data_IF_776706634016
#
_entry.id   IF_776706634016
#
_cell.length_a   1.000
_cell.length_b   1.000
_cell.length_c   1.000
_cell.angle_alpha   90.00
_cell.angle_beta   90.00
_cell.angle_gamma   90.00
#
_symmetry.space_group_name_H-M   'P 1'
#
loop_
_entity.id
_entity.type
_entity.pdbx_description
1 polymer ?
#
# COMPACT_ATOMS: atom_id res chain seq x y z
N UNK A 1 20.71 3.90 -14.94
CA UNK A 1 19.94 2.52 -14.74
C UNK A 1 18.64 3.10 -14.91
N UNK A 2 17.58 2.73 -15.61
CA UNK A 2 15.77 3.56 -15.46
C UNK A 2 15.08 2.27 -14.94
N UNK A 3 14.56 2.98 -13.84
CA UNK A 3 13.44 1.78 -13.52
C UNK A 3 12.50 2.44 -13.29
N UNK A 4 11.46 1.53 -14.06
CA UNK A 4 9.85 1.87 -14.40
C UNK A 4 9.24 1.56 -12.82
N UNK A 5 8.30 1.99 -11.68
CA UNK A 5 8.16 1.83 -11.23
C UNK A 5 6.83 1.37 -11.02
N UNK A 6 5.96 0.42 -11.21
CA UNK A 6 4.43 0.52 -10.85
C UNK A 6 3.56 0.06 -9.88
N UNK A 7 2.85 0.86 -9.11
CA UNK A 7 1.80 0.33 -8.18
C UNK A 7 0.40 0.33 -9.13
N UNK A 8 -0.30 -0.91 -9.12
CA UNK A 8 -1.51 -1.05 -10.13
C UNK A 8 -2.62 -0.94 -8.98
N UNK A 9 -3.58 -0.72 -8.96
CA UNK A 9 -4.99 -0.80 -8.23
C UNK A 9 -5.77 -0.97 -8.95
N UNK A 10 -6.91 -1.60 -8.66
CA UNK A 10 -8.36 -2.38 -9.30
C UNK A 10 -9.25 -1.37 -11.20
N UNK A 11 -8.65 -0.04 -10.58
CA UNK A 11 -9.36 0.92 -11.54
C UNK A 11 -7.83 2.41 -11.73
N UNK A 12 -6.90 2.03 -11.13
CA UNK A 12 -6.00 3.17 -11.49
C UNK A 12 -4.36 2.57 -11.41
N UNK A 13 -3.94 3.40 -11.89
CA UNK A 13 -2.24 2.89 -11.71
C UNK A 13 -1.26 4.24 -11.77
N UNK A 14 -0.54 3.77 -10.76
CA UNK A 14 0.90 4.84 -10.76
C UNK A 14 1.58 4.55 -11.13
N UNK A 15 2.87 5.67 -11.58
CA UNK A 15 4.03 4.96 -12.17
C UNK A 15 4.94 6.02 -11.64
N UNK A 16 6.12 5.87 -12.13
CA UNK A 16 7.59 6.46 -11.48
C UNK A 16 8.64 6.16 -12.61
N UNK A 17 9.12 6.67 -13.51
CA UNK A 17 10.25 6.30 -13.91
C UNK A 17 11.74 6.77 -13.36
N UNK A 18 12.76 6.31 -12.50
CA UNK A 18 13.71 6.29 -12.03
C UNK A 18 14.76 5.93 -12.46
N UNK A 19 15.96 7.16 -12.66
CA UNK A 19 17.14 7.00 -12.97
C UNK A 19 18.21 6.56 -11.80
N UNK A 20 18.15 5.35 -11.55
CA UNK A 20 19.21 4.92 -10.10
C UNK A 20 20.83 5.58 -10.63
N UNK A 21 21.28 6.03 -11.54
CA UNK A 21 22.37 6.78 -11.21
C UNK A 21 22.46 7.92 -10.50
N UNK A 22 21.47 8.23 -10.10
CA UNK A 22 21.54 9.47 -9.28
C UNK A 22 19.99 9.60 -8.22
N UNK A 23 19.31 8.11 -8.07
CA UNK A 23 18.04 8.09 -7.42
C UNK A 23 17.01 9.40 -8.07
N UNK A 24 16.97 10.36 -9.18
CA UNK A 24 16.12 10.77 -9.97
C UNK A 24 14.89 10.33 -10.26
N UNK A 25 13.72 10.95 -9.79
CA UNK A 25 12.35 10.97 -10.73
C UNK A 25 12.80 11.66 -12.02
N UNK A 26 12.87 11.11 -13.20
CA UNK A 26 12.64 11.27 -14.52
C UNK A 26 11.42 11.71 -14.97
N UNK A 27 10.31 10.69 -14.73
CA UNK A 27 8.98 10.86 -14.74
C UNK A 27 7.92 10.38 -13.75
N UNK A 28 7.12 11.03 -13.64
CA UNK A 28 5.56 10.14 -12.96
C UNK A 28 4.47 10.50 -13.46
N UNK A 29 3.52 9.72 -13.20
CA UNK A 29 2.05 9.83 -13.20
C UNK A 29 0.84 8.82 -13.08
N UNK A 30 -0.27 9.20 -13.44
CA UNK A 30 -1.18 8.34 -12.92
C UNK A 30 -2.37 8.29 -14.04
N UNK A 31 -2.60 7.23 -13.94
CA UNK A 31 -4.08 6.33 -14.70
C UNK A 31 -5.12 6.21 -14.25
N UNK A 32 -6.41 7.10 -14.34
CA UNK A 32 -7.47 6.78 -13.68
C UNK A 32 -8.79 6.54 -14.32
N UNK A 33 -9.38 5.90 -13.27
CA UNK A 33 -10.37 5.41 -14.01
C UNK A 33 -10.63 4.19 -15.35
N UNK A 34 -9.54 3.54 -14.91
CA UNK A 34 -9.23 2.16 -15.76
C UNK A 34 -10.44 1.38 -15.73
N UNK A 35 -11.21 0.76 -17.00
CA UNK A 35 -12.08 0.38 -17.29
C UNK A 35 -13.61 1.07 -17.04
N UNK A 36 -13.40 2.62 -16.92
CA UNK A 36 -14.38 3.42 -16.30
C UNK A 36 -14.29 4.58 -17.38
N UNK A 37 -15.43 4.76 -17.51
CA UNK A 37 -15.95 5.86 -18.48
C UNK A 37 -15.15 7.22 -17.99
N UNK A 38 -14.22 7.92 -18.70
CA UNK A 38 -13.74 9.71 -18.47
C UNK A 38 -12.25 9.43 -17.86
N UNK A 39 -11.66 8.01 -18.63
CA UNK A 39 -9.86 7.17 -18.35
C UNK A 39 -9.73 8.47 -18.34
N UNK A 40 -8.73 8.35 -17.71
CA UNK A 40 -7.66 10.07 -17.65
C UNK A 40 -6.00 9.97 -17.46
N UNK A 41 -4.74 9.79 -17.84
CA UNK A 41 -3.43 9.55 -18.01
C UNK A 41 -2.95 11.28 -17.34
N UNK A 42 -2.76 11.40 -16.17
CA UNK A 42 -2.19 12.55 -16.21
C UNK A 42 -0.52 12.10 -15.67
N UNK A 43 0.12 12.68 -16.83
CA UNK A 43 1.62 12.46 -16.59
C UNK A 43 2.65 13.84 -17.01
N UNK A 44 3.37 13.65 -15.51
CA UNK A 44 4.13 14.69 -15.58
C UNK A 44 5.72 14.48 -15.64
N UNK A 45 6.49 15.23 -16.56
CA UNK A 45 7.33 14.93 -17.09
C UNK A 45 8.83 16.69 -17.01
N UNK A 46 9.90 16.61 -17.14
CA UNK A 46 10.54 17.93 -16.94
C UNK A 46 10.04 18.78 -16.39
N UNK A 47 9.39 19.18 -15.45
CA UNK A 47 8.46 20.01 -14.72
C UNK A 47 7.04 20.32 -15.40
N UNK A 48 6.89 19.99 -16.28
CA UNK A 48 5.19 19.84 -17.10
C UNK A 48 4.20 19.02 -16.58
N UNK A 49 3.11 19.22 -17.00
CA UNK A 49 1.97 18.34 -16.73
C UNK A 49 1.55 18.30 -18.08
N UNK A 50 1.30 16.50 -18.64
CA UNK A 50 0.21 16.76 -19.67
C UNK A 50 -0.79 15.20 -19.29
N UNK A 51 -2.22 16.00 -20.18
CA UNK A 51 -3.24 15.29 -19.72
C UNK A 51 -3.36 14.74 -20.77
N UNK A 52 -3.98 13.23 -20.81
CA UNK A 52 -4.33 12.36 -22.18
C UNK A 52 -5.84 11.76 -21.28
N UNK A 53 -7.15 12.32 -22.62
CA UNK A 53 -8.20 11.86 -22.30
C UNK A 53 -8.73 11.12 -23.17
N UNK A 54 -8.12 9.75 -23.32
CA UNK A 54 -8.28 8.06 -24.17
C UNK A 54 -8.77 7.22 -22.80
N UNK A 55 -9.76 6.41 -23.56
CA UNK A 55 -10.10 5.08 -23.37
C UNK A 55 -9.12 4.09 -22.67
N UNK A 56 -9.01 3.43 -21.33
CA UNK A 56 -8.27 2.41 -20.74
C UNK A 56 -9.68 1.53 -20.46
N UNK A 57 -9.97 0.66 -21.43
CA UNK A 57 -10.65 -0.63 -21.21
C UNK A 57 -10.26 -1.54 -20.34
N UNK A 58 -8.95 -1.73 -20.18
CA UNK A 58 -7.96 -2.84 -19.00
C UNK A 58 -6.88 -1.78 -19.32
N UNK A 59 -5.66 -2.87 -17.93
CA UNK A 59 -4.48 -2.44 -17.44
C UNK A 59 -3.11 -2.44 -18.58
N UNK A 60 -3.55 -3.45 -19.70
CA UNK A 60 -3.08 -3.58 -20.56
C UNK A 60 -2.69 -2.21 -21.40
N UNK A 61 -3.72 -1.55 -22.06
CA UNK A 61 -3.87 -0.34 -22.48
C UNK A 61 -3.40 1.07 -21.67
N UNK A 62 -3.60 1.14 -20.36
CA UNK A 62 -3.08 2.00 -19.56
C UNK A 62 -1.98 2.04 -19.73
N UNK A 63 -1.20 1.04 -19.32
CA UNK A 63 0.51 0.82 -18.91
C UNK A 63 1.10 1.39 -20.52
N UNK A 64 0.09 0.76 -22.04
CA UNK A 64 0.65 1.10 -23.41
C UNK A 64 0.57 2.55 -23.38
N UNK A 65 -0.31 3.37 -22.64
CA UNK A 65 -0.50 4.73 -22.61
C UNK A 65 0.95 5.28 -21.83
N UNK A 66 1.00 4.70 -20.82
CA UNK A 66 1.94 5.06 -19.99
C UNK A 66 3.65 5.38 -20.61
N UNK A 67 3.85 3.91 -21.21
CA UNK A 67 4.95 3.74 -22.38
C UNK A 67 4.89 4.91 -23.58
N UNK A 68 3.68 5.12 -24.25
CA UNK A 68 3.91 5.79 -25.29
C UNK A 68 4.18 7.56 -24.61
N UNK A 69 3.45 7.68 -23.86
CA UNK A 69 3.90 9.39 -22.81
C UNK A 69 5.25 9.18 -22.62
N UNK A 70 5.92 8.36 -21.98
CA UNK A 70 7.29 8.20 -21.88
C UNK A 70 8.56 8.31 -23.12
N UNK A 71 7.79 8.02 -24.37
CA UNK A 71 8.72 8.33 -25.51
C UNK A 71 7.78 8.97 -26.52
N UNK A 72 7.51 9.98 -26.15
CA UNK A 72 6.70 11.03 -26.67
C UNK A 72 7.44 12.11 -27.15
N UNK A 73 7.52 12.49 -28.61
CA UNK A 73 8.23 13.72 -28.93
C UNK A 73 8.04 14.96 -28.21
N UNK A 74 6.93 15.27 -27.86
CA UNK A 74 6.04 16.23 -26.80
C UNK A 74 6.24 16.36 -25.48
N UNK A 75 6.20 15.14 -24.71
CA UNK A 75 6.25 15.14 -22.93
C UNK A 75 7.06 13.98 -22.39
N UNK A 76 7.73 12.92 -23.65
CA UNK A 76 8.68 12.19 -23.28
C UNK A 76 10.30 12.54 -22.52
N UNK A 77 10.59 10.99 -22.08
CA UNK A 77 11.93 11.49 -21.15
C UNK A 77 12.63 10.63 -21.81
N UNK A 78 12.79 9.48 -22.26
CA UNK A 78 13.21 8.16 -23.13
C UNK A 78 12.99 8.42 -24.72
N UNK A 79 13.91 7.79 -25.89
CA UNK A 79 13.85 7.96 -26.76
C UNK A 79 13.31 6.48 -27.48
N UNK A 80 13.19 5.19 -26.76
CA UNK A 80 12.95 3.55 -26.60
C UNK A 80 12.53 3.08 -25.54
N UNK A 81 11.68 2.21 -25.34
CA UNK A 81 11.66 1.25 -24.42
C UNK A 81 12.90 0.62 -23.80
N UNK A 82 13.75 0.71 -24.94
CA UNK A 82 14.93 -0.44 -24.11
C UNK A 82 15.63 0.64 -23.43
N UNK A 83 15.68 1.56 -23.09
CA UNK A 83 16.07 2.41 -22.12
C UNK A 83 15.49 2.22 -20.40
N UNK A 84 14.61 1.12 -20.61
CA UNK A 84 13.93 0.97 -19.30
C UNK A 84 14.77 -0.01 -18.48
N UNK A 85 15.05 -0.30 -17.82
CA UNK A 85 16.05 -1.58 -17.63
C UNK A 85 15.49 -2.37 -16.72
N UNK A 86 14.43 -2.21 -16.06
CA UNK A 86 13.96 -3.24 -15.02
C UNK A 86 12.65 -2.78 -14.75
N UNK A 87 11.26 -3.31 -14.48
CA UNK A 87 10.47 -3.08 -13.66
C UNK A 87 10.24 -3.30 -12.33
N UNK A 88 9.76 -2.34 -11.14
CA UNK A 88 9.30 -2.87 -10.11
C UNK A 88 8.10 -2.69 -9.71
N UNK A 89 7.30 -3.68 -9.40
CA UNK A 89 6.15 -3.46 -8.84
C UNK A 89 5.75 -3.56 -7.66
N UNK A 90 5.03 -2.86 -7.27
CA UNK A 90 4.36 -2.77 -5.79
C UNK A 90 3.34 -4.15 -5.97
N UNK A 91 3.40 -5.01 -5.03
CA UNK A 91 2.52 -6.28 -4.41
C UNK A 91 2.11 -6.20 -3.01
N UNK A 92 0.68 -6.41 -2.91
CA UNK A 92 -0.02 -5.91 -1.84
C UNK A 92 0.61 -7.22 -0.35
N UNK A 93 0.84 -8.34 -0.94
CA UNK A 93 0.79 -9.83 0.06
C UNK A 93 1.75 -10.79 -0.52
N UNK A 94 2.79 -11.22 0.24
CA UNK A 94 3.46 -12.33 -0.19
C UNK A 94 3.00 -13.49 0.74
N UNK A 95 1.75 -13.45 1.51
CA UNK A 95 1.58 -14.40 2.59
C UNK A 95 3.10 -14.69 3.32
N UNK A 96 3.24 -16.25 3.59
CA UNK A 96 4.50 -16.65 4.04
C UNK A 96 5.63 -17.04 3.33
N UNK A 97 5.14 -17.33 1.60
CA UNK A 97 6.17 -17.45 0.12
C UNK A 97 7.31 -16.48 0.34
N UNK A 98 7.01 -15.57 0.24
CA UNK A 98 8.12 -14.10 -0.19
C UNK A 98 8.54 -13.15 1.26
N UNK A 99 9.75 -13.85 1.75
CA UNK A 99 10.41 -12.31 3.14
C UNK A 99 11.14 -11.31 2.10
N UNK A 100 11.11 -11.17 0.63
CA UNK A 100 11.97 -10.33 -0.17
C UNK A 100 11.64 -10.21 -1.23
N UNK A 101 12.31 -9.15 -2.13
CA UNK A 101 11.64 -8.63 -3.43
C UNK A 101 12.21 -9.58 -3.74
N UNK A 102 11.46 -10.10 -5.49
CA UNK A 102 12.16 -11.41 -6.46
C UNK A 102 11.65 -11.25 -7.61
N UNK A 103 12.40 -11.77 -8.29
CA UNK A 103 12.08 -11.55 -10.11
C UNK A 103 11.33 -12.12 -10.21
N UNK A 104 10.30 -11.66 -10.91
CA UNK A 104 9.13 -12.48 -11.52
C UNK A 104 8.97 -13.87 -12.73
N UNK A 105 8.94 -14.76 -12.15
CA UNK A 105 8.35 -15.86 -13.31
C UNK A 105 7.40 -16.21 -13.42
N UNK A 106 7.20 -17.24 -14.28
CA UNK A 106 5.80 -17.98 -14.12
C UNK A 106 5.93 -18.56 -12.36
N UNK A 107 6.14 -18.85 -11.86
CA UNK A 107 5.89 -19.79 -11.12
C UNK A 107 6.07 -18.55 -9.61
N UNK A 108 6.43 -17.49 -9.30
CA UNK A 108 6.22 -16.15 -8.75
C UNK A 108 5.03 -15.82 -9.01
N UNK A 109 4.92 -15.42 -10.47
CA UNK A 109 3.31 -15.18 -10.67
C UNK A 109 2.14 -15.99 -10.02
N UNK A 110 2.47 -17.41 -10.68
CA UNK A 110 1.11 -18.35 -9.94
C UNK A 110 1.14 -18.32 -8.71
N UNK A 111 2.42 -17.81 -7.68
CA UNK A 111 1.93 -17.74 -6.34
C UNK A 111 1.70 -16.68 -5.56
N UNK A 112 1.66 -15.31 -6.23
CA UNK A 112 1.37 -13.95 -6.32
C UNK A 112 -0.75 -14.45 -6.38
N UNK A 113 -1.14 -14.96 -7.54
CA UNK A 113 -2.20 -15.28 -8.28
C UNK A 113 -2.75 -16.25 -6.88
N UNK A 114 -2.06 -17.19 -6.20
CA UNK A 114 -3.30 -17.96 -5.17
C UNK A 114 -2.84 -17.10 -3.83
N UNK A 115 -1.92 -16.26 -3.36
CA UNK A 115 -1.74 -15.39 -2.60
C UNK A 115 -3.36 -14.28 -3.10
N UNK A 116 -4.00 -14.27 -3.82
CA UNK A 116 -4.97 -13.29 -3.93
C UNK A 116 -5.70 -13.39 -2.53
N UNK A 117 -6.13 -14.95 -2.13
CA UNK A 117 -7.04 -15.34 -1.47
C UNK A 117 -6.95 -14.43 -0.14
N UNK A 118 -5.62 -13.89 0.40
CA UNK A 118 -5.31 -13.28 1.19
C UNK A 118 -5.93 -11.68 1.24
N UNK A 119 -5.40 -10.96 0.21
CA UNK A 119 -5.55 -10.13 -0.53
C UNK A 119 -6.51 -9.74 -1.78
N UNK A 120 -7.74 -9.92 -2.04
CA UNK A 120 -8.73 -10.32 -2.81
C UNK A 120 -9.04 -8.57 -3.68
N UNK A 121 -9.07 -7.78 -2.88
CA UNK A 121 -8.68 -6.36 -3.49
C UNK A 121 -7.64 -5.41 -3.93
N UNK A 122 -6.52 -6.32 -3.62
CA UNK A 122 -5.68 -5.70 -4.02
C UNK A 122 -4.34 -6.52 -4.69
N UNK A 123 -4.18 -7.63 -4.33
CA UNK A 123 -3.61 -8.60 -5.19
C UNK A 123 -3.69 -9.10 -6.66
N UNK A 124 -4.95 -9.16 -7.03
CA UNK A 124 -5.41 -9.67 -8.31
C UNK A 124 -5.12 -8.07 -9.27
N UNK A 125 -5.23 -7.19 -8.82
CA UNK A 125 -4.81 -5.75 -9.57
C UNK A 125 -3.30 -5.77 -9.69
N UNK A 126 -2.65 -6.12 -8.93
CA UNK A 126 -1.11 -6.26 -8.89
C UNK A 126 -1.17 -7.51 -9.62
N UNK A 127 -1.13 -8.56 -9.66
CA UNK A 127 -0.96 -9.57 -10.92
C UNK A 127 -1.21 -9.15 -12.33
N UNK A 128 -2.76 -8.49 -12.21
CA UNK A 128 -2.62 -8.27 -13.42
C UNK A 128 -1.92 -6.42 -14.39
N UNK A 129 -1.16 -5.76 -13.35
CA UNK A 129 -0.34 -4.91 -13.81
C UNK A 129 1.28 -5.65 -14.37
N UNK A 130 1.49 -6.51 -13.81
CA UNK A 130 2.44 -7.19 -14.01
C UNK A 130 2.49 -8.09 -15.67
N UNK A 131 1.23 -8.72 -15.77
CA UNK A 131 0.91 -9.38 -16.79
C UNK A 131 1.00 -8.26 -17.89
N UNK A 132 0.30 -7.47 -17.44
CA UNK A 132 -0.11 -5.84 -18.58
C UNK A 132 1.72 -5.53 -19.11
N UNK A 133 2.23 -5.44 -18.26
CA UNK A 133 3.88 -4.64 -17.94
C UNK A 133 4.70 -6.25 -19.23
N UNK A 134 4.39 -7.65 -18.68
CA UNK A 134 5.09 -8.58 -19.63
C UNK A 134 4.52 -8.43 -20.99
N UNK A 135 3.34 -8.18 -21.25
CA UNK A 135 2.73 -8.41 -22.41
C UNK A 135 3.66 -7.09 -23.28
N UNK A 136 3.36 -5.87 -23.02
CA UNK A 136 4.23 -5.12 -23.51
C UNK A 136 5.30 -4.60 -23.41
N UNK A 137 6.23 -5.45 -22.84
CA UNK A 137 7.85 -5.52 -22.33
C UNK A 137 8.35 -6.75 -22.09
N UNK A 138 7.88 -8.00 -23.14
CA UNK A 138 8.45 -9.45 -22.98
C UNK A 138 9.75 -9.84 -22.86
N UNK A 139 10.93 -8.60 -22.76
CA UNK A 139 11.84 -8.92 -22.46
C UNK A 139 12.64 -7.71 -21.35
N UNK A 140 11.81 -7.40 -20.78
CA UNK A 140 12.32 -6.15 -19.35
C UNK A 140 11.82 -7.59 -18.35
N UNK A 141 13.27 -7.39 -17.28
CA UNK A 141 13.36 -8.23 -15.81
C UNK A 141 11.61 -7.13 -15.21
N UNK A 142 10.64 -7.94 -14.53
CA UNK A 142 9.75 -7.73 -13.38
C UNK A 142 10.02 -8.27 -12.16
N UNK A 143 10.22 -7.53 -10.92
CA UNK A 143 10.69 -7.71 -9.87
C UNK A 143 9.40 -6.97 -8.65
N UNK A 144 8.53 -8.05 -8.50
CA UNK A 144 7.81 -8.25 -7.23
C UNK A 144 8.37 -7.57 -5.62
N UNK A 145 7.95 -6.31 -5.70
CA UNK A 145 8.27 -5.94 -4.37
C UNK A 145 6.92 -5.88 -3.36
N UNK A 146 7.22 -6.64 -1.97
CA UNK A 146 6.01 -6.99 -1.49
C UNK A 146 5.86 -5.86 0.44
N UNK A 147 4.63 -5.78 -0.12
CA UNK A 147 4.00 -5.10 0.99
C UNK A 147 4.56 -5.48 2.34
N UNK A 148 4.27 -7.08 2.52
CA UNK A 148 4.35 -8.14 3.63
C UNK A 148 5.83 -7.86 4.12
N UNK A 149 6.47 -7.84 2.96
CA UNK A 149 8.21 -8.63 2.87
C UNK A 149 8.72 -8.32 4.25
N UNK A 150 9.24 -6.68 4.54
CA UNK A 150 9.58 -6.62 5.65
C UNK A 150 9.04 -6.94 7.38
N UNK A 151 7.95 -7.26 7.34
CA UNK A 151 7.11 -7.28 8.57
C UNK A 151 7.45 -9.42 8.66
N UNK A 152 7.62 -10.10 7.62
CA UNK A 152 8.14 -11.42 7.96
C UNK A 152 9.15 -12.07 8.69
N UNK A 153 9.98 -10.56 9.12
CA UNK A 153 10.86 -11.07 10.41
C UNK A 153 10.14 -10.49 12.03
N UNK A 154 8.56 -10.47 11.78
CA UNK A 154 7.99 -10.61 13.35
C UNK A 154 8.17 -12.01 13.98
N UNK A 155 8.51 -12.01 15.26
CA UNK A 155 8.66 -13.14 16.25
C UNK A 155 7.24 -13.81 16.21
N UNK A 156 7.01 -15.18 16.38
CA UNK A 156 5.87 -16.28 16.16
C UNK A 156 4.88 -15.17 17.45
N UNK A 157 5.48 -14.90 18.62
CA UNK A 157 4.29 -14.56 19.92
C UNK A 157 3.69 -13.08 19.47
N UNK A 158 4.70 -12.38 18.26
CA UNK A 158 3.83 -11.50 17.51
C UNK A 158 3.02 -11.55 16.56
N UNK A 159 3.32 -12.30 15.83
CA UNK A 159 2.38 -12.66 14.78
C UNK A 159 1.27 -13.33 14.90
N UNK A 160 0.94 -14.32 15.55
CA UNK A 160 -0.34 -15.54 16.32
C UNK A 160 -1.11 -14.67 17.14
N UNK A 161 -2.10 -15.04 16.13
CA UNK A 161 -3.64 -14.19 17.10
C UNK A 161 -3.75 -15.54 18.10
N UNK A 162 -4.33 -14.78 19.29
CA UNK A 162 -5.49 -15.76 20.33
C UNK A 162 -6.38 -16.78 19.76
N UNK A 163 -6.24 -17.24 19.18
CA UNK A 163 -7.08 -17.90 18.11
C UNK A 163 -6.99 -19.42 18.37
N UNK A 164 -7.50 -20.53 17.85
CA UNK A 164 -7.42 -21.85 17.69
C UNK A 164 -5.89 -22.32 16.75
N UNK A 165 -4.51 -22.67 16.97
CA UNK A 165 -3.52 -22.63 16.31
C UNK A 165 -3.48 -23.34 15.27
N UNK A 166 -4.60 -24.25 14.67
CA UNK A 166 -5.14 -25.16 13.82
C UNK A 166 -5.45 -24.19 12.27
N UNK A 167 -6.23 -22.88 12.75
CA UNK A 167 -6.30 -22.08 12.02
C UNK A 167 -5.28 -21.28 11.60
N UNK A 168 -4.10 -21.01 12.20
CA UNK A 168 -3.31 -20.10 11.55
C UNK A 168 -2.13 -21.84 10.91
N UNK A 169 -2.55 -23.01 11.41
CA UNK A 169 -1.46 -23.90 10.49
C UNK A 169 -2.26 -23.89 8.79
N UNK A 170 -3.89 -23.98 8.95
CA UNK A 170 -4.94 -24.33 7.73
C UNK A 170 -4.88 -23.58 6.60
N UNK A 171 -5.11 -21.99 7.46
CA UNK A 171 -5.68 -20.84 6.67
C UNK A 171 -4.52 -20.35 6.57
N UNK A 172 -3.11 -20.31 7.25
CA UNK A 172 -2.30 -19.05 7.41
C UNK A 172 -2.92 -17.80 8.00
N UNK A 173 -3.73 -17.94 8.77
CA UNK A 173 -4.02 -17.14 9.64
C UNK A 173 -3.43 -16.19 10.84
N UNK A 174 -2.63 -15.30 10.46
CA UNK A 174 -1.41 -14.65 11.43
C UNK A 174 -1.57 -13.20 10.98
N UNK A 175 -1.19 -12.55 11.61
CA UNK A 175 -0.35 -11.00 11.19
C UNK A 175 0.53 -10.72 10.18
N UNK A 176 0.36 -10.49 9.30
CA UNK A 176 1.30 -10.06 7.99
C UNK A 176 1.92 -8.64 8.17
N UNK A 177 0.89 -7.33 8.27
CA UNK A 177 1.53 -6.24 8.48
C UNK A 177 1.60 -5.84 6.77
N UNK A 178 1.62 -4.56 6.75
CA UNK A 178 1.59 -3.57 5.06
C UNK A 178 2.12 -2.34 5.39
N UNK A 179 2.41 -1.78 4.35
CA UNK A 179 3.72 -0.18 4.12
C UNK A 179 4.87 -1.17 4.35
N UNK A 180 5.15 -1.89 4.63
CA UNK A 180 6.42 -2.62 4.56
C UNK A 180 7.77 -2.07 4.37
N UNK A 181 7.79 -1.59 2.81
CA UNK A 181 8.39 -1.00 2.15
C UNK A 181 8.99 0.87 2.56
N UNK A 182 7.69 1.22 2.92
CA UNK A 182 7.76 2.08 3.39
C UNK A 182 8.24 2.11 5.22
N UNK A 183 8.15 1.74 5.87
CA UNK A 183 9.06 1.54 7.11
C UNK A 183 10.49 0.76 7.20
N UNK A 184 10.80 -0.26 6.19
CA UNK A 184 11.99 0.00 5.78
C UNK A 184 12.85 0.67 5.50
N UNK A 185 12.22 1.19 4.61
CA UNK A 185 13.01 2.93 4.09
C UNK A 185 12.93 3.82 5.10
N UNK A 186 11.93 4.24 5.93
CA UNK A 186 12.15 5.52 6.76
C UNK A 186 13.43 4.77 7.97
N UNK A 187 12.39 3.58 8.51
CA UNK A 187 13.71 3.40 9.16
C UNK A 187 15.50 3.56 9.28
N UNK A 188 15.77 2.87 7.93
CA UNK A 188 16.70 2.92 7.53
C UNK A 188 17.33 4.27 7.17
N UNK A 189 16.63 5.02 6.71
CA UNK A 189 16.88 6.73 6.73
C UNK A 189 17.28 6.90 7.75
N UNK A 190 16.19 6.63 8.97
CA UNK A 190 16.51 6.89 10.62
C UNK A 190 17.63 6.34 11.02
N UNK A 191 18.16 5.39 10.81
CA UNK A 191 19.56 4.84 11.48
C UNK A 191 20.64 6.23 10.30
N UNK A 192 20.60 6.21 9.54
CA UNK A 192 21.30 6.75 8.62
C UNK A 192 21.69 8.22 9.11
N UNK A 193 20.58 9.34 9.53
CA UNK A 193 20.26 10.51 9.66
C UNK A 193 21.23 10.57 11.60
N UNK A 194 21.15 8.76 12.15
CA UNK A 194 21.89 9.21 13.24
C UNK A 194 23.08 8.64 13.20
N UNK A 195 23.64 8.74 11.89
CA UNK A 195 24.78 8.56 12.04
C UNK A 195 25.15 6.83 12.18
N UNK A 196 24.52 5.90 12.02
CA UNK A 196 24.55 4.30 12.61
C UNK A 196 24.08 3.71 11.22
N UNK A 197 24.20 2.46 11.46
CA UNK A 197 23.45 1.32 11.62
C UNK A 197 22.69 0.80 11.38
N UNK A 198 21.38 0.22 10.80
CA UNK A 198 20.36 0.25 11.07
C UNK A 198 20.27 -1.15 12.16
N UNK A 199 21.66 -2.16 12.81
CA UNK A 199 21.88 -2.54 13.40
C UNK A 199 21.77 -2.17 14.96
N UNK A 200 22.18 -1.09 15.23
CA UNK A 200 22.27 -0.45 15.99
C UNK A 200 21.55 0.21 16.87
N UNK A 201 20.35 0.29 15.75
CA UNK A 201 19.01 1.45 16.66
C UNK A 201 17.72 0.74 16.69
N UNK A 202 16.70 0.92 17.49
CA UNK A 202 15.76 0.65 17.80
C UNK A 202 14.85 1.82 17.26
N UNK A 203 13.78 2.04 16.36
CA UNK A 203 13.12 2.27 15.89
C UNK A 203 11.35 2.56 15.56
N UNK A 204 10.52 3.42 16.36
CA UNK A 204 9.51 2.54 15.58
C UNK A 204 8.60 4.24 14.92
N UNK A 205 8.49 3.48 13.55
CA UNK A 205 7.95 4.02 12.47
C UNK A 205 6.55 4.16 12.63
N UNK A 206 6.16 5.81 12.43
CA UNK A 206 4.55 5.98 11.72
C UNK A 206 4.17 5.87 10.52
N UNK A 207 3.76 5.41 9.62
CA UNK A 207 3.59 5.70 8.37
C UNK A 207 2.01 6.16 8.23
N UNK A 208 1.67 7.54 8.56
CA UNK A 208 0.69 8.28 8.97
C UNK A 208 -0.12 8.79 7.56
N UNK A 209 -0.82 8.23 6.80
CA UNK A 209 -1.78 8.67 5.38
C UNK A 209 -2.98 7.83 5.61
N UNK A 210 -3.75 8.04 4.42
CA UNK A 210 -5.09 7.48 4.52
C UNK A 210 -5.02 6.04 4.79
N UNK A 211 -4.45 5.31 4.66
CA UNK A 211 -3.77 3.94 5.35
C UNK A 211 -3.05 4.19 6.36
N UNK A 212 -3.17 4.07 7.81
CA UNK A 212 -2.18 4.51 8.33
C UNK A 212 -1.39 2.90 9.29
N UNK A 213 -0.46 2.94 9.68
CA UNK A 213 0.24 1.64 10.51
C UNK A 213 1.51 2.38 10.96
N UNK A 214 1.53 1.44 12.24
CA UNK A 214 3.30 2.24 12.68
C UNK A 214 4.25 0.12 13.41
N UNK A 215 5.06 0.67 12.67
CA UNK A 215 5.96 -0.59 13.18
C UNK A 215 7.49 -0.42 14.32
N UNK A 216 7.11 -1.70 14.82
CA UNK A 216 8.50 -1.52 15.93
C UNK A 216 9.67 -1.83 15.01
N UNK A 217 10.66 -1.40 14.92
CA UNK A 217 12.27 -1.95 14.01
C UNK A 217 13.32 -1.88 15.03
N UNK A 218 13.74 -3.13 15.56
CA UNK A 218 14.79 -3.54 16.39
C UNK A 218 15.85 -3.92 15.25
N UNK A 219 16.96 -2.80 14.99
CA UNK A 219 18.34 -4.03 14.52
C UNK A 219 17.52 -3.94 13.19
N UNK A 220 17.18 -3.09 12.39
CA UNK A 220 16.81 -3.26 10.89
C UNK A 220 15.81 -4.16 10.70
N UNK A 221 15.33 -5.01 11.35
CA UNK A 221 14.18 -5.72 11.46
C UNK A 221 12.72 -5.34 12.03
N UNK A 222 11.61 -5.56 11.54
CA UNK A 222 10.24 -5.42 12.12
C UNK A 222 10.24 -6.16 12.84
N UNK A 223 10.01 -6.40 14.25
CA UNK A 223 9.83 -6.88 15.06
C UNK A 223 7.98 -6.57 15.88
N UNK A 224 7.50 -5.66 15.74
CA UNK A 224 6.12 -5.77 15.21
C UNK A 224 5.33 -4.88 14.13
N UNK A 225 3.85 -4.32 14.25
CA UNK A 225 3.48 -3.99 13.29
C UNK A 225 1.65 -3.80 13.98
N UNK A 226 1.13 -2.57 13.43
CA UNK A 226 -0.05 -2.30 14.13
C UNK A 226 -1.16 -2.90 12.80
N UNK A 227 -0.87 -3.48 11.77
CA UNK A 227 -1.35 -3.26 11.22
C UNK A 227 -1.77 -5.14 11.20
N UNK A 228 -2.98 -5.72 10.89
CA UNK A 228 -3.43 -7.10 10.86
C UNK A 228 -2.87 -8.48 10.10
N UNK A 229 -3.70 -8.96 10.14
CA UNK A 229 -4.13 -10.41 8.63
C UNK A 229 -4.48 -9.16 7.72
N UNK A 230 -4.90 -8.25 7.93
CA UNK A 230 -5.73 -7.48 6.52
C UNK A 230 -5.29 -5.56 7.20
N UNK A 231 -5.33 -5.01 5.72
CA UNK A 231 -5.05 -3.54 6.57
C UNK A 231 -5.94 -2.60 7.19
N UNK A 232 -7.13 -3.70 7.70
CA UNK A 232 -7.73 -3.00 9.16
C UNK A 232 -7.91 -2.57 9.91
N UNK A 233 -6.84 -3.97 10.81
CA UNK A 233 -6.32 -3.77 12.17
C UNK A 233 -5.37 -2.42 12.52
N UNK A 234 -5.42 -2.01 13.29
CA UNK A 234 -4.11 -1.01 13.54
C UNK A 234 -5.12 0.14 14.40
N UNK A 235 -4.56 1.43 14.00
CA UNK A 235 -5.28 3.07 14.37
C UNK A 235 -6.19 2.71 13.73
N UNK A 236 -7.39 3.90 14.03
CA UNK A 236 -8.37 4.40 13.12
C UNK A 236 -7.67 4.81 12.05
N UNK A 237 -7.84 5.07 10.79
CA UNK A 237 -7.41 5.40 9.76
C UNK A 237 -8.56 6.45 8.75
N UNK A 238 -8.25 6.59 7.75
CA UNK A 238 -9.39 7.78 7.08
C UNK A 238 -10.66 7.36 7.19
N UNK A 239 -11.16 5.81 6.74
CA UNK A 239 -12.34 5.38 6.20
C UNK A 239 -12.21 4.11 6.96
N UNK A 240 -11.14 3.34 7.52
CA UNK A 240 -11.08 2.14 8.46
C UNK A 240 -11.07 2.17 10.10
N UNK A 241 -12.03 1.64 10.53
CA UNK A 241 -12.12 1.64 11.83
C UNK A 241 -11.06 1.57 12.49
N UNK A 242 -10.08 0.46 11.99
CA UNK A 242 -8.77 0.24 13.32
C UNK A 242 -9.63 -0.79 14.11
N UNK A 243 -8.33 -0.86 15.59
CA UNK A 243 -8.81 -1.61 16.38
C UNK A 243 -10.70 -1.84 17.10
N UNK A 244 -11.26 -2.64 16.81
CA UNK A 244 -12.74 -2.46 17.61
C UNK A 244 -12.91 -3.93 18.48
N UNK A 245 -13.85 -3.62 19.29
CA UNK A 245 -13.92 -4.75 19.87
C UNK A 245 -14.70 -5.80 19.05
N UNK A 246 -14.59 -6.98 18.93
CA UNK A 246 -15.38 -8.05 18.00
C UNK A 246 -16.95 -7.88 18.56
N UNK A 247 -16.88 -7.90 20.05
CA UNK A 247 -18.73 -7.80 20.13
C UNK A 247 -19.41 -6.96 19.69
N UNK A 248 -18.88 -5.21 19.78
CA UNK A 248 -19.68 -4.39 19.40
C UNK A 248 -19.75 -4.57 17.91
N UNK A 249 -18.85 -5.38 17.14
CA UNK A 249 -18.88 -5.97 15.18
C UNK A 249 -20.90 -6.71 15.12
N UNK A 250 -20.49 -7.69 16.08
CA UNK A 250 -22.02 -8.34 16.23
C UNK A 250 -23.23 -7.70 16.70
N UNK A 251 -23.20 -6.80 17.94
CA UNK A 251 -23.97 -6.01 18.34
C UNK A 251 -24.72 -5.28 16.78
N UNK A 252 -24.00 -4.70 16.50
CA UNK A 252 -24.31 -3.71 15.12
C UNK A 252 -24.77 -4.70 14.07
N UNK A 253 -23.98 -5.48 13.78
CA UNK A 253 -24.56 -6.72 12.50
C UNK A 253 -26.37 -6.93 12.95
N UNK A 254 -26.48 -7.39 14.04
CA UNK A 254 -28.46 -7.36 14.32
C UNK A 254 -28.90 -6.33 15.13
N UNK A 255 -28.35 -5.59 15.12
CA UNK A 255 -29.29 -4.37 15.04
C UNK A 255 -29.96 -3.51 13.96
N UNK A 256 -28.60 -3.62 12.89
CA UNK A 256 -28.82 -2.99 11.72
C UNK A 256 -29.21 -4.03 10.51
N UNK A 257 -29.19 -5.36 11.01
CA UNK A 257 -29.46 -6.52 9.96
C UNK A 257 -28.84 -6.87 8.97
N UNK A 258 -27.42 -6.33 9.38
CA UNK A 258 -26.07 -6.71 8.54
C UNK A 258 -25.75 -8.17 8.34
N UNK A 259 -25.28 -8.56 6.92
CA UNK A 259 -24.38 -9.52 7.03
C UNK A 259 -23.04 -9.10 7.12
N UNK A 260 -22.18 -10.30 7.13
CA UNK A 260 -20.80 -10.33 6.88
C UNK A 260 -20.27 -9.10 6.15
N UNK A 261 -20.43 -9.55 4.82
CA UNK A 261 -19.87 -8.54 3.75
C UNK A 261 -20.30 -6.98 3.75
N UNK A 262 -21.33 -6.82 4.07
CA UNK A 262 -22.30 -5.49 4.32
C UNK A 262 -21.15 -4.93 5.42
N UNK A 263 -20.95 -5.41 6.70
CA UNK A 263 -20.13 -5.21 7.91
C UNK A 263 -19.16 -5.03 7.42
N UNK A 264 -18.05 -5.94 6.67
CA UNK A 264 -16.79 -5.43 6.55
C UNK A 264 -16.30 -4.21 5.79
N UNK A 265 -17.78 -3.69 4.14
CA UNK A 265 -17.72 -2.66 3.83
C UNK A 265 -17.87 -1.64 4.53
N UNK A 266 -18.59 -1.87 5.95
CA UNK A 266 -18.58 -0.65 6.78
C UNK A 266 -17.72 -0.26 7.26
N UNK A 267 -17.03 -1.21 7.96
CA UNK A 267 -15.76 -1.21 8.67
C UNK A 267 -14.60 -0.51 7.86
N UNK A 268 -14.74 -0.78 6.28
CA UNK A 268 -13.32 -0.46 5.56
C UNK A 268 -13.83 0.95 4.90
N UNK A 269 -15.02 1.39 4.80
CA UNK A 269 -15.16 3.03 4.22
C UNK A 269 -15.80 3.54 4.93
N UNK A 270 -17.11 3.30 5.88
CA UNK A 270 -17.46 4.09 6.55
C UNK A 270 -17.39 4.16 7.60
N UNK A 271 -16.28 3.96 8.13
CA UNK A 271 -15.45 4.34 9.64
C UNK A 271 -14.18 5.37 9.86
N UNK A 272 -13.56 5.08 10.64
CA UNK A 272 -12.34 5.91 11.13
C UNK A 272 -12.69 7.47 10.92
N UNK A 273 -11.82 8.52 10.36
CA UNK A 273 -12.05 9.57 10.89
C UNK A 273 -13.03 10.24 10.49
N UNK A 274 -13.46 9.82 9.15
CA UNK A 274 -14.52 10.01 8.03
C UNK A 274 -15.91 9.76 9.21
N UNK A 275 -16.18 8.26 9.49
CA UNK A 275 -16.92 7.99 10.39
C UNK A 275 -17.11 8.96 11.45
N UNK A 276 -16.41 9.34 12.52
CA UNK A 276 -16.00 10.02 13.65
C UNK A 276 -16.42 11.48 13.47
N UNK A 277 -15.94 12.09 12.19
CA UNK A 277 -16.31 13.67 11.74
C UNK A 277 -17.58 13.63 11.48
N UNK A 278 -18.17 12.59 10.50
CA UNK A 278 -19.14 12.97 9.78
C UNK A 278 -18.86 13.97 9.03
N UNK A 279 -17.86 14.13 8.22
CA UNK A 279 -16.89 15.08 7.36
C UNK A 279 -16.47 14.60 6.17
N UNK A 280 -15.03 14.50 6.38
CA UNK A 280 -14.13 13.93 5.69
C UNK A 280 -13.28 12.59 6.13
N UNK A 281 -12.65 11.87 4.83
CA UNK A 281 -11.54 10.91 5.56
C UNK A 281 -10.10 11.55 5.71
N UNK A 282 -9.98 13.47 5.22
CA UNK A 282 -8.83 13.88 4.89
C UNK A 282 -8.57 14.81 5.71
N UNK A 283 -7.35 14.73 7.06
CA UNK A 283 -6.77 15.47 8.04
C UNK A 283 -6.72 16.86 7.42
N UNK A 284 -6.60 17.06 6.03
CA UNK A 284 -6.58 18.54 5.51
C UNK A 284 -8.49 19.24 5.18
N UNK A 285 -8.77 18.79 5.45
CA UNK A 285 -10.13 19.03 5.48
C UNK A 285 -10.54 19.49 6.34
N UNK A 286 -10.42 18.28 7.63
CA UNK A 286 -10.72 18.15 9.12
C UNK A 286 -9.85 19.39 9.57
N UNK A 287 -9.05 19.79 9.20
CA UNK A 287 -7.74 20.70 10.13
C UNK A 287 -8.16 22.38 9.27
N UNK A 288 -8.91 22.27 8.17
CA UNK A 288 -8.85 23.23 7.61
C UNK A 288 -9.64 24.86 8.08
N UNK A 289 -9.61 25.97 8.19
CA UNK A 289 -9.77 26.97 8.91
C UNK A 289 -11.23 27.26 8.35
N UNK A 290 -12.15 27.47 9.39
CA UNK A 290 -13.54 26.97 9.57
C UNK A 290 -14.37 25.62 9.23
N UNK A 291 -13.49 25.07 9.21
CA UNK A 291 -13.90 23.49 9.24
C UNK A 291 -13.85 22.86 10.32
N UNK A 292 -12.79 23.09 10.90
CA UNK A 292 -12.71 22.34 12.04
C UNK A 292 -13.51 22.77 13.45
N UNK A 293 -14.80 21.83 13.47
CA UNK A 293 -15.52 21.59 14.69
C UNK A 293 -15.32 20.71 15.79
N UNK A 294 -16.16 20.58 16.83
CA UNK A 294 -16.18 19.50 17.43
C UNK A 294 -15.56 18.05 17.11
N UNK A 295 -16.24 17.73 16.19
CA UNK A 295 -16.47 16.39 15.61
C UNK A 295 -14.99 16.00 15.25
N UNK A 296 -14.60 17.14 13.90
CA UNK A 296 -13.73 17.23 13.68
C UNK A 296 -12.20 17.06 14.66
N UNK A 297 -12.53 17.88 15.57
CA UNK A 297 -11.30 17.77 16.55
C UNK A 297 -11.08 16.62 17.26
N UNK A 298 -12.53 16.15 17.65
CA UNK A 298 -12.39 14.71 18.16
C UNK A 298 -11.98 13.57 17.20
N UNK A 299 -12.18 13.41 15.98
CA UNK A 299 -11.73 12.34 15.12
C UNK A 299 -10.26 12.64 14.92
N UNK A 300 -9.59 13.94 14.95
CA UNK A 300 -8.22 13.94 15.07
C UNK A 300 -7.24 13.91 16.42
N UNK A 301 -8.20 14.13 17.54
CA UNK A 301 -7.58 13.63 19.05
C UNK A 301 -7.65 12.22 18.99
N UNK A 302 -8.65 11.38 18.46
CA UNK A 302 -8.62 10.08 18.76
C UNK A 302 -7.83 9.52 18.35
N UNK A 303 -7.45 9.60 16.73
CA UNK A 303 -6.31 9.32 16.16
C UNK A 303 -5.06 9.54 16.31
N UNK A 304 -4.76 10.64 16.86
CA UNK A 304 -3.68 10.73 17.13
C UNK A 304 -3.40 10.45 18.72
N UNK A 305 -4.29 10.17 19.74
CA UNK A 305 -4.01 9.23 21.27
C UNK A 305 -4.07 7.77 20.95
N UNK A 306 -4.47 7.11 19.61
CA UNK A 306 -4.51 5.95 19.35
C UNK A 306 -2.74 5.97 19.01
N UNK A 307 -2.28 6.43 17.83
CA UNK A 307 -1.02 6.41 17.77
C UNK A 307 0.21 6.68 18.77
N UNK A 308 -0.09 7.50 20.05
CA UNK A 308 0.52 7.64 20.83
C UNK A 308 0.34 6.55 21.85
N UNK A 309 -0.85 5.72 21.70
CA UNK A 309 -0.51 4.34 22.60
C UNK A 309 0.00 3.07 21.87
N UNK A 310 0.15 3.19 20.77
CA UNK A 310 0.77 2.37 20.06
C UNK A 310 2.27 2.84 19.94
N UNK A 311 2.93 3.84 20.08
CA UNK A 311 4.27 4.05 20.55
C UNK A 311 4.36 3.48 21.61
N UNK A 312 3.99 4.07 22.51
CA UNK A 312 4.05 3.11 24.02
C UNK A 312 4.15 1.88 24.31
N UNK A 313 3.38 1.40 23.30
CA UNK A 313 3.41 -0.23 23.41
C UNK A 313 4.32 -0.65 22.69
N UNK A 314 4.88 0.01 21.31
CA UNK A 314 6.43 -0.64 21.31
C UNK A 314 7.35 -0.03 21.41
N UNK A 315 7.45 0.65 22.23
CA UNK A 315 8.30 1.10 23.43
C UNK A 315 8.94 0.04 24.57
N UNK A 316 7.79 -0.78 25.10
CA UNK A 316 7.67 -1.24 25.95
C UNK A 316 8.47 -2.69 25.63
#
# INVERSE_FOLDING_TARGET
MKILVINAGSSSLKYQLIDMTNESVIAKGLCERIAIDGSVLTHKANGKETVFNNDMPNHEVAIKMVLDALVSPECGVIKSMDEISAVGHRVVHSAEDFTESVLVDSEVLAICERNSELAPLHNPANVMGIKACQSVMPNTPMVAVFDTAFHSSMPDYAYLYGIRYDHYKKYKIRKYGFHGTSHMFVSSEAAKYMGKKPEEVKVITCHLGNGSSIAAVDGGKSVDTSMGFTPLEGVPMGTRSGNIDPSVIEYLMQKEGWDIARTIKYLNKECGVLGMSENSSDFRDLMAPGKFNGLNKLAVDAFAYNVKKYVGSYAA
#
